data_IF_728142533223
#
_entry.id   IF_728142533223
#
_cell.length_a   1.000
_cell.length_b   1.000
_cell.length_c   1.000
_cell.angle_alpha   90.00
_cell.angle_beta   90.00
_cell.angle_gamma   90.00
#
_symmetry.space_group_name_H-M   'P 1'
#
loop_
_entity.id
_entity.type
_entity.pdbx_description
1 polymer ?
#
# COMPACT_ATOMS: atom_id res chain seq x y z
N UNK A 1 -16.95 -38.53 -6.19
CA UNK A 1 -16.92 -36.91 -7.07
C UNK A 1 -16.46 -36.02 -5.45
N UNK A 2 -15.24 -35.91 -5.68
CA UNK A 2 -14.26 -35.70 -4.06
C UNK A 2 -14.43 -34.01 -4.28
N UNK A 3 -15.72 -33.48 -3.34
CA UNK A 3 -15.95 -32.34 -3.16
C UNK A 3 -14.79 -31.56 -2.20
N UNK A 4 -13.70 -30.97 -3.05
CA UNK A 4 -12.89 -30.12 -2.01
C UNK A 4 -13.86 -28.84 -1.49
N UNK A 5 -13.49 -29.04 -0.28
CA UNK A 5 -13.80 -28.40 0.96
C UNK A 5 -12.95 -26.78 0.42
N UNK A 6 -13.03 -25.50 0.43
CA UNK A 6 -12.44 -24.25 0.39
C UNK A 6 -11.79 -24.56 1.56
N UNK A 7 -10.23 -24.41 1.79
CA UNK A 7 -9.46 -24.22 2.83
C UNK A 7 -10.19 -22.57 3.63
N UNK A 8 -10.86 -22.05 4.05
CA UNK A 8 -10.37 -20.74 5.02
C UNK A 8 -8.74 -20.50 5.18
N UNK A 9 -8.70 -19.78 4.52
CA UNK A 9 -7.01 -19.07 5.05
C UNK A 9 -7.38 -17.98 5.94
N UNK A 10 -6.92 -18.28 7.09
CA UNK A 10 -7.64 -17.22 8.39
C UNK A 10 -6.64 -15.50 7.64
N UNK A 11 -7.29 -14.91 7.11
CA UNK A 11 -7.20 -13.35 7.62
C UNK A 11 -7.06 -12.86 9.02
N UNK A 12 -6.08 -12.41 9.27
CA UNK A 12 -5.92 -12.24 10.46
C UNK A 12 -6.27 -10.21 10.53
N UNK A 13 -6.89 -10.05 11.37
CA UNK A 13 -6.90 -8.20 11.91
C UNK A 13 -5.39 -8.93 12.40
N UNK A 14 -5.00 -7.50 12.89
CA UNK A 14 -3.31 -7.19 13.21
C UNK A 14 -4.14 -6.71 14.94
N UNK A 15 -3.88 -7.39 15.86
CA UNK A 15 -4.58 -6.33 17.50
C UNK A 15 -4.07 -5.11 17.28
N UNK A 16 -5.24 -4.22 17.64
CA UNK A 16 -4.99 -2.92 18.09
C UNK A 16 -5.10 -2.17 16.77
N UNK A 17 -5.47 -2.72 15.50
CA UNK A 17 -4.65 -2.10 14.17
C UNK A 17 -5.75 -2.72 13.23
N UNK A 18 -7.41 -2.06 13.37
CA UNK A 18 -8.94 -2.77 12.81
C UNK A 18 -8.38 -2.43 11.29
N UNK A 19 -7.40 -1.50 10.73
CA UNK A 19 -7.63 -1.35 9.42
C UNK A 19 -6.49 -2.48 8.70
N UNK A 20 -5.92 -3.30 9.45
CA UNK A 20 -4.77 -4.34 8.97
C UNK A 20 -5.34 -5.59 8.73
N UNK A 21 -5.64 -6.21 7.86
CA UNK A 21 -5.20 -7.53 7.59
C UNK A 21 -4.01 -8.20 6.68
N UNK A 22 -3.83 -8.75 7.69
CA UNK A 22 -3.00 -10.16 7.29
C UNK A 22 -2.98 -11.02 6.49
N UNK A 23 -2.18 -11.24 5.65
CA UNK A 23 -2.42 -12.15 4.66
C UNK A 23 -1.08 -12.83 4.26
N UNK A 24 -0.84 -14.16 3.90
CA UNK A 24 0.28 -14.96 3.31
C UNK A 24 1.39 -13.29 2.41
N UNK A 25 0.41 -12.66 1.15
CA UNK A 25 1.01 -11.90 0.43
C UNK A 25 1.90 -10.47 1.13
N UNK A 26 1.61 -10.30 2.41
CA UNK A 26 2.06 -9.23 3.23
C UNK A 26 2.68 -9.59 4.52
N UNK A 27 2.62 -10.66 4.78
CA UNK A 27 2.75 -10.95 6.12
C UNK A 27 4.68 -10.63 6.58
N UNK A 28 5.07 -11.18 5.72
CA UNK A 28 6.94 -10.62 5.59
C UNK A 28 6.83 -9.24 5.64
N UNK A 29 6.02 -8.57 4.79
CA UNK A 29 6.11 -7.01 5.22
C UNK A 29 5.82 -6.14 6.52
N UNK A 30 4.65 -6.68 7.12
CA UNK A 30 3.92 -6.15 8.30
C UNK A 30 5.13 -6.35 9.21
N UNK A 31 5.89 -7.90 9.80
CA UNK A 31 6.48 -8.23 10.16
C UNK A 31 8.14 -7.30 10.56
N UNK A 32 8.20 -6.85 8.93
CA UNK A 32 9.49 -5.57 9.33
C UNK A 32 9.35 -4.65 9.09
N UNK A 33 7.84 -3.70 8.99
CA UNK A 33 6.87 -2.94 9.25
C UNK A 33 7.35 -2.65 10.71
N UNK A 34 6.61 -3.86 11.66
CA UNK A 34 6.21 -3.07 12.90
C UNK A 34 7.53 -3.60 13.93
N UNK A 35 8.46 -3.77 13.38
CA UNK A 35 10.20 -3.78 14.04
C UNK A 35 11.01 -2.47 13.57
N UNK A 36 10.97 -1.26 12.78
CA UNK A 36 11.67 -0.38 12.02
C UNK A 36 12.78 -0.06 12.96
N UNK A 37 12.96 -0.55 14.60
CA UNK A 37 14.61 -0.54 15.10
C UNK A 37 15.31 -1.60 14.43
N UNK A 38 15.04 -2.39 13.31
CA UNK A 38 15.51 -3.53 12.99
C UNK A 38 16.39 -2.82 11.81
N UNK A 39 15.94 -1.88 11.09
CA UNK A 39 16.02 -1.72 9.48
C UNK A 39 17.58 -0.94 9.40
N UNK A 40 18.27 -1.75 8.40
CA UNK A 40 19.56 -1.43 8.56
C UNK A 40 19.42 0.28 7.81
N UNK A 41 20.28 0.50 8.51
CA UNK A 41 20.71 2.35 8.73
C UNK A 41 19.17 3.39 8.80
N UNK A 42 18.63 2.89 9.14
CA UNK A 42 17.17 3.07 9.53
C UNK A 42 16.31 3.29 8.81
N UNK A 43 16.50 2.33 7.14
CA UNK A 43 15.84 2.59 5.86
C UNK A 43 15.08 1.10 5.75
N UNK A 44 14.13 1.70 5.38
CA UNK A 44 13.64 0.13 4.14
C UNK A 44 12.61 0.53 2.68
N UNK A 45 12.98 -0.53 1.93
CA UNK A 45 12.37 -0.52 0.57
C UNK A 45 11.11 -1.43 0.92
N UNK A 46 9.83 -0.52 0.73
CA UNK A 46 8.90 -1.56 0.56
C UNK A 46 8.26 -1.99 -1.26
N UNK A 47 8.50 -2.73 -1.37
CA UNK A 47 8.11 -3.26 -3.38
C UNK A 47 7.00 -4.06 -3.33
N UNK A 48 6.55 -4.07 -4.49
CA UNK A 48 5.00 -4.77 -4.83
C UNK A 48 4.62 -4.08 -6.13
N UNK A 49 3.86 -4.78 -6.82
CA UNK A 49 3.15 -4.18 -8.18
C UNK A 49 1.98 -3.21 -7.58
N UNK A 50 1.46 -2.36 -8.60
CA UNK A 50 0.57 -1.96 -8.65
C UNK A 50 -0.59 -2.39 -8.01
N UNK A 51 -1.60 -1.56 -7.01
CA UNK A 51 -2.84 -2.15 -6.23
C UNK A 51 -2.40 -3.32 -5.35
N UNK A 52 -0.78 -3.64 -5.22
CA UNK A 52 -0.98 -4.66 -4.25
C UNK A 52 -1.05 -3.91 -2.20
N UNK A 53 -0.88 -2.95 -2.23
CA UNK A 53 -1.21 -2.26 -0.86
C UNK A 53 -0.50 -1.61 -0.30
N UNK A 54 0.91 -1.19 -1.11
CA UNK A 54 2.12 -0.36 -0.62
C UNK A 54 1.74 0.97 -0.10
N UNK A 55 0.93 2.13 -0.96
CA UNK A 55 0.65 2.75 -0.01
C UNK A 55 -0.39 3.09 1.38
N UNK A 56 -1.21 1.81 1.30
CA UNK A 56 -1.86 1.42 2.33
C UNK A 56 -1.13 1.17 3.59
N UNK A 57 -0.33 0.16 3.29
CA UNK A 57 0.20 -0.22 4.53
C UNK A 57 1.98 1.21 4.81
N UNK A 58 2.20 2.21 3.92
CA UNK A 58 2.84 3.23 4.07
C UNK A 58 1.90 4.31 4.90
N UNK A 59 0.66 4.18 4.67
CA UNK A 59 0.33 5.41 5.18
C UNK A 59 -0.31 5.04 6.54
N UNK A 60 -0.29 3.64 7.17
CA UNK A 60 -0.74 2.87 8.59
C UNK A 60 0.74 3.24 9.19
N UNK A 61 1.62 2.89 8.59
CA UNK A 61 3.21 2.76 9.64
C UNK A 61 3.21 4.42 9.89
N UNK A 62 3.07 5.54 8.74
CA UNK A 62 3.11 6.49 8.97
C UNK A 62 2.17 7.33 10.09
N UNK A 63 0.56 6.62 10.09
CA UNK A 63 0.29 7.22 11.30
C UNK A 63 0.70 6.96 12.70
N UNK A 64 1.03 5.44 12.60
CA UNK A 64 1.52 4.92 13.69
C UNK A 64 3.22 5.51 14.19
N UNK A 65 3.99 6.41 13.58
CA UNK A 65 5.02 6.89 13.51
C UNK A 65 4.89 7.91 13.58
N UNK A 66 4.11 8.82 13.39
CA UNK A 66 3.80 10.22 13.25
C UNK A 66 5.11 10.55 11.76
N UNK A 67 5.18 9.80 10.97
CA UNK A 67 6.06 9.91 10.00
C UNK A 67 5.57 11.04 8.70
N UNK A 68 5.90 11.78 8.44
CA UNK A 68 5.62 13.02 7.09
C UNK A 68 5.68 11.96 6.02
N UNK A 69 4.49 11.84 4.94
CA UNK A 69 4.44 11.63 3.90
C UNK A 69 4.74 12.55 2.75
N UNK A 70 5.70 11.76 1.83
CA UNK A 70 5.66 12.95 0.79
C UNK A 70 6.06 11.71 -0.64
N UNK A 71 5.46 12.37 -1.51
CA UNK A 71 5.77 11.99 -3.12
C UNK A 71 6.96 12.17 -3.84
N UNK A 72 7.71 11.55 -4.04
CA UNK A 72 9.14 11.21 -4.60
C UNK A 72 9.32 11.81 -5.59
N UNK A 73 8.30 12.19 -6.85
CA UNK A 73 8.36 13.43 -7.55
C UNK A 73 8.27 14.66 -7.12
N UNK A 74 7.52 14.82 -5.96
CA UNK A 74 7.68 16.41 -5.26
C UNK A 74 8.87 16.52 -4.23
N UNK A 75 10.13 15.83 -4.25
CA UNK A 75 10.79 15.74 -3.09
C UNK A 75 11.83 16.73 -3.63
N UNK A 76 12.04 17.95 -2.82
CA UNK A 76 12.57 18.97 -3.10
C UNK A 76 14.22 19.14 -2.30
N UNK A 77 15.11 19.60 -2.29
CA UNK A 77 16.63 19.42 -1.23
C UNK A 77 16.09 20.47 -0.32
N UNK A 78 14.91 21.54 -0.55
CA UNK A 78 14.96 22.41 0.87
C UNK A 78 14.12 21.66 1.90
N UNK A 79 13.24 20.89 1.24
CA UNK A 79 12.07 19.89 2.04
C UNK A 79 13.03 18.70 3.11
N UNK A 80 14.03 18.68 2.76
CA UNK A 80 15.06 17.59 3.23
C UNK A 80 15.26 17.49 5.29
N UNK A 81 15.51 18.86 5.76
CA UNK A 81 16.00 19.14 6.63
C UNK A 81 14.21 18.92 7.60
N UNK A 82 13.11 19.72 7.39
CA UNK A 82 11.74 19.18 7.55
C UNK A 82 11.25 18.42 7.33
N UNK A 83 11.65 17.18 6.62
CA UNK A 83 11.16 15.71 6.49
C UNK A 83 12.06 15.33 7.23
N UNK A 84 13.45 15.39 7.39
CA UNK A 84 13.95 14.43 8.55
C UNK A 84 14.11 14.66 10.21
N UNK A 85 13.35 16.28 10.38
CA UNK A 85 13.31 16.57 11.33
C UNK A 85 12.11 15.96 12.10
N UNK A 86 11.66 15.45 11.68
CA UNK A 86 10.37 14.18 11.87
C UNK A 86 10.49 13.17 12.36
N UNK A 87 11.44 13.02 12.29
CA UNK A 87 12.02 11.47 12.96
C UNK A 87 11.76 10.43 12.22
N UNK A 88 10.74 10.27 11.64
CA UNK A 88 10.01 9.40 10.43
C UNK A 88 9.46 9.95 9.13
N UNK A 89 9.99 9.45 8.23
CA UNK A 89 9.67 9.92 6.88
C UNK A 89 9.07 8.54 5.75
N UNK A 90 7.97 8.57 5.09
CA UNK A 90 7.49 7.91 4.05
C UNK A 90 7.54 8.30 2.54
N UNK A 91 8.76 7.76 1.55
CA UNK A 91 8.68 8.45 0.28
C UNK A 91 8.10 7.70 -0.70
N UNK A 92 6.80 7.91 -1.04
CA UNK A 92 5.88 7.51 -2.05
C UNK A 92 6.06 7.52 -3.36
N UNK A 93 6.22 6.19 -4.17
CA UNK A 93 6.83 6.15 -5.64
C UNK A 93 8.28 6.28 -5.92
N UNK A 94 8.90 5.47 -5.33
CA UNK A 94 10.25 6.09 -5.70
C UNK A 94 10.83 6.13 -6.80
N UNK A 95 10.60 5.40 -7.93
CA UNK A 95 10.46 5.06 -9.48
C UNK A 95 10.25 6.62 -9.85
N UNK A 96 9.38 7.81 -9.72
CA UNK A 96 9.20 8.42 -10.20
C UNK A 96 9.97 9.34 -9.75
N UNK A 97 11.30 9.44 -9.13
CA UNK A 97 12.19 10.75 -9.06
C UNK A 97 13.27 10.32 -10.02
N UNK A 98 13.67 9.10 -10.37
CA UNK A 98 14.90 9.05 -11.18
C UNK A 98 14.36 10.19 -12.96
N UNK A 99 15.64 10.62 -12.93
CA UNK A 99 15.69 11.64 -14.38
C UNK A 99 15.71 13.19 -13.23
N UNK A 100 15.33 13.45 -12.53
CA UNK A 100 15.19 14.69 -11.67
C UNK A 100 16.28 14.95 -11.01
N UNK A 101 17.23 15.25 -11.33
CA UNK A 101 18.47 16.02 -10.16
C UNK A 101 18.18 16.22 -9.28
N UNK A 102 17.30 16.98 -8.91
CA UNK A 102 17.11 18.17 -7.92
C UNK A 102 16.32 17.43 -6.69
N UNK A 103 15.24 16.23 -7.27
CA UNK A 103 14.80 14.76 -6.33
C UNK A 103 16.03 14.12 -5.94
N UNK A 104 16.65 13.18 -6.96
CA UNK A 104 17.64 12.24 -6.42
C UNK A 104 18.53 13.07 -5.70
N UNK A 105 19.25 14.18 -5.77
CA UNK A 105 20.19 14.72 -4.37
C UNK A 105 18.98 14.76 -3.29
N UNK A 106 17.73 15.52 -3.17
CA UNK A 106 17.11 15.60 -2.10
C UNK A 106 17.03 13.87 -1.01
N UNK A 107 16.32 12.83 -2.17
CA UNK A 107 16.82 11.84 -1.75
C UNK A 107 17.47 11.22 -0.96
N UNK A 108 18.76 11.19 -1.48
CA UNK A 108 20.52 11.06 -1.27
C UNK A 108 20.66 11.86 0.32
N UNK A 109 20.54 12.94 0.57
CA UNK A 109 20.32 14.00 1.37
C UNK A 109 19.53 13.40 2.46
N UNK A 110 18.60 12.78 2.56
CA UNK A 110 17.52 12.23 3.14
C UNK A 110 17.51 11.52 4.15
N UNK A 111 18.26 10.47 3.05
CA UNK A 111 18.53 8.81 3.96
C UNK A 111 20.28 8.98 4.47
N UNK A 112 20.86 10.07 4.10
CA UNK A 112 22.20 10.30 5.06
C UNK A 112 21.75 11.02 6.32
N UNK A 113 20.90 12.53 6.33
CA UNK A 113 20.10 13.15 7.51
C UNK A 113 19.44 12.29 8.20
N UNK A 114 18.20 11.17 7.71
CA UNK A 114 17.47 10.46 8.68
C UNK A 114 18.82 9.32 9.30
N UNK A 115 19.44 8.85 8.86
CA UNK A 115 20.39 8.02 9.47
C UNK A 115 21.11 8.57 10.42
N UNK A 116 22.10 9.17 10.30
CA UNK A 116 22.73 10.07 11.46
C UNK A 116 22.23 11.03 12.22
N UNK A 117 20.68 11.27 12.31
CA UNK A 117 19.80 11.22 13.65
C UNK A 117 18.86 10.12 13.91
N UNK A 118 19.40 9.48 13.57
CA UNK A 118 18.38 7.90 13.98
C UNK A 118 17.06 8.06 13.68
N UNK A 119 16.47 8.49 12.72
CA UNK A 119 14.91 8.05 12.33
C UNK A 119 15.03 7.35 11.23
N UNK A 120 13.76 7.21 11.09
CA UNK A 120 13.11 5.99 9.90
C UNK A 120 12.91 6.55 8.52
N UNK A 121 12.87 5.76 7.55
CA UNK A 121 12.56 6.25 6.01
C UNK A 121 12.11 4.99 5.74
N UNK A 122 10.85 5.19 5.54
CA UNK A 122 9.89 4.50 4.45
C UNK A 122 10.03 4.69 2.84
N UNK A 123 10.26 3.49 1.64
CA UNK A 123 10.55 4.01 0.40
C UNK A 123 9.61 3.44 -0.38
N UNK A 124 9.16 3.60 -1.01
CA UNK A 124 7.83 2.39 -1.86
C UNK A 124 8.26 2.71 -3.10
N UNK A 125 7.94 1.48 -4.06
CA UNK A 125 8.13 1.66 -5.52
C UNK A 125 7.64 0.35 -5.68
N UNK A 126 7.11 -0.34 -7.10
CA UNK A 126 6.99 -0.91 -7.83
C UNK A 126 8.03 -2.17 -8.20
N UNK A 127 9.21 -1.65 -8.17
CA UNK A 127 10.69 -2.30 -8.73
C UNK A 127 11.63 -2.23 -7.68
N UNK A 128 12.74 -2.60 -7.95
CA UNK A 128 13.81 -2.46 -7.04
C UNK A 128 14.64 -1.07 -7.87
N UNK A 129 15.74 -1.17 -6.95
CA UNK A 129 15.84 0.41 -7.04
C UNK A 129 16.98 0.59 -9.16
N UNK A 130 17.43 -0.59 -8.98
CA UNK A 130 18.28 -0.62 -10.76
C UNK A 130 17.65 -0.74 -11.67
N UNK A 131 16.44 -0.78 -11.42
CA UNK A 131 14.84 -0.55 -12.48
C UNK A 131 14.59 0.58 -12.74
N UNK A 132 14.70 1.74 -11.98
CA UNK A 132 14.49 3.09 -12.32
C UNK A 132 15.55 3.59 -13.18
N UNK A 133 16.34 3.66 -13.22
CA UNK A 133 17.42 4.57 -14.41
C UNK A 133 17.75 5.73 -13.43
N UNK A 134 17.95 6.19 -11.62
CA UNK A 134 18.82 7.11 -11.08
C UNK A 134 19.83 6.98 -11.78
N UNK A 135 20.17 8.51 -12.26
CA UNK A 135 21.58 8.82 -12.38
C UNK A 135 22.42 9.14 -11.68
N UNK A 136 22.21 9.49 -10.11
CA UNK A 136 23.22 10.09 -9.40
C UNK A 136 24.04 8.22 -9.04
N UNK A 137 25.19 8.48 -8.75
CA UNK A 137 26.23 7.24 -8.65
C UNK A 137 25.46 7.04 -7.11
N UNK A 138 25.84 8.34 -6.37
CA UNK A 138 26.17 8.04 -4.71
C UNK A 138 24.54 7.64 -4.35
N UNK A 139 23.32 8.40 -4.61
CA UNK A 139 21.85 7.53 -4.50
C UNK A 139 21.71 6.32 -5.14
N UNK A 140 22.43 5.81 -6.54
CA UNK A 140 22.22 4.26 -6.69
C UNK A 140 22.64 3.62 -5.61
N UNK A 141 24.39 3.55 -5.17
CA UNK A 141 24.65 3.07 -4.13
C UNK A 141 24.01 2.65 -3.03
N UNK A 142 23.19 3.67 -2.23
CA UNK A 142 22.61 3.94 -1.22
C UNK A 142 21.55 2.90 -1.25
N UNK A 143 20.53 3.28 -2.25
CA UNK A 143 19.45 2.50 -2.95
C UNK A 143 19.59 0.88 -2.88
N UNK A 144 20.77 0.40 -3.90
CA UNK A 144 21.16 -1.05 -3.61
C UNK A 144 21.42 -1.58 -2.35
N UNK A 145 22.47 -0.85 -1.76
CA UNK A 145 22.13 -0.90 0.05
C UNK A 145 21.56 -1.39 0.54
N UNK A 146 20.30 -0.48 0.07
CA UNK A 146 18.93 -0.71 0.96
C UNK A 146 18.19 -2.14 0.99
N UNK A 147 17.58 -2.43 2.63
CA UNK A 147 17.07 -3.47 2.47
C UNK A 147 15.98 -3.38 1.51
N UNK A 148 15.26 -4.54 0.91
CA UNK A 148 13.91 -4.73 1.04
C UNK A 148 13.29 -5.69 1.03
N UNK A 149 11.76 -5.48 1.06
CA UNK A 149 10.85 -6.59 1.18
C UNK A 149 9.81 -6.19 0.11
N UNK A 150 9.21 -7.74 -0.20
CA UNK A 150 8.00 -7.39 -1.26
C UNK A 150 6.78 -7.86 -0.84
N UNK A 151 5.82 -7.42 -0.99
CA UNK A 151 4.57 -7.49 -1.50
C UNK A 151 4.17 -8.22 -2.57
N UNK A 152 3.08 -8.99 -2.46
CA UNK A 152 2.40 -9.79 -3.57
C UNK A 152 1.44 -9.17 -3.90
N UNK A 153 0.80 -9.40 -4.87
CA UNK A 153 -1.03 -9.08 -5.31
C UNK A 153 -1.83 -9.22 -4.50
N UNK A 154 -2.80 -8.81 -3.97
CA UNK A 154 -3.64 -9.29 -3.04
C UNK A 154 -4.50 -10.85 -3.43
N UNK A 155 -4.40 -11.70 -2.70
CA UNK A 155 -5.52 -13.13 -3.02
C UNK A 155 -6.73 -12.57 -2.99
N UNK A 156 -7.96 -13.77 -3.20
CA UNK A 156 -8.94 -13.28 -2.79
C UNK A 156 -9.76 -13.60 -1.71
N UNK A 157 -9.24 -14.13 -0.97
CA UNK A 157 -9.09 -14.12 0.84
C UNK A 157 -8.89 -12.69 1.42
N UNK A 158 -7.90 -12.15 0.82
CA UNK A 158 -7.79 -10.91 0.89
C UNK A 158 -8.78 -9.84 0.53
N UNK A 159 -9.03 -9.92 -0.65
CA UNK A 159 -9.81 -9.32 -1.32
C UNK A 159 -11.17 -9.16 -0.38
N UNK A 160 -11.45 -10.48 -0.15
CA UNK A 160 -13.31 -10.43 0.26
C UNK A 160 -12.94 -10.04 1.79
N UNK A 161 -12.12 -10.18 2.82
CA UNK A 161 -11.86 -9.32 4.11
C UNK A 161 -12.11 -8.05 3.78
N UNK A 162 -11.28 -7.20 2.81
CA UNK A 162 -11.26 -6.08 2.79
C UNK A 162 -12.66 -5.41 2.20
N UNK A 163 -13.36 -6.21 1.33
CA UNK A 163 -14.84 -5.47 0.71
C UNK A 163 -15.53 -5.96 2.15
N UNK A 164 -15.44 -6.91 2.83
CA UNK A 164 -16.77 -6.81 3.67
C UNK A 164 -16.66 -5.60 4.82
N UNK A 165 -15.08 -5.60 5.09
CA UNK A 165 -14.55 -4.23 5.94
C UNK A 165 -14.84 -3.15 5.35
N UNK A 166 -14.98 -2.61 3.89
CA UNK A 166 -15.22 -1.86 3.49
C UNK A 166 -16.68 -1.12 3.56
N UNK A 167 -17.58 -2.03 2.98
CA UNK A 167 -18.64 -2.02 3.30
C UNK A 167 -19.21 -2.11 4.95
N UNK A 168 -19.14 -2.66 5.77
CA UNK A 168 -19.41 -2.53 6.86
C UNK A 168 -18.94 -1.00 7.83
N UNK A 169 -17.79 -0.56 7.61
CA UNK A 169 -17.26 1.06 7.83
C UNK A 169 -18.32 1.56 7.18
N UNK A 170 -19.19 1.55 6.05
CA UNK A 170 -20.24 2.81 5.43
C UNK A 170 -21.65 1.82 6.12
N UNK A 171 -21.83 1.39 7.10
CA UNK A 171 -22.89 0.22 7.28
C UNK A 171 -23.85 -0.12 6.22
N UNK A 172 -22.72 -0.43 5.21
CA UNK A 172 -23.70 -1.21 4.28
C UNK A 172 -23.96 -2.79 4.38
N UNK A 173 -25.16 -3.22 4.66
CA UNK A 173 -24.90 -4.78 4.68
C UNK A 173 -25.12 -5.56 3.07
N UNK A 174 -24.31 -6.30 2.84
CA UNK A 174 -24.07 -7.06 1.77
C UNK A 174 -24.40 -8.19 1.93
N UNK A 175 -25.12 -9.42 0.85
CA UNK A 175 -24.70 -10.48 0.88
C UNK A 175 -23.70 -11.50 0.40
N UNK A 176 -23.12 -12.69 1.22
CA UNK A 176 -21.99 -12.39 0.99
C UNK A 176 -21.71 -13.48 0.09
N UNK A 177 -22.44 -14.25 -0.91
CA UNK A 177 -22.29 -14.36 -2.53
C UNK A 177 -21.90 -12.60 -3.65
N UNK A 178 -22.55 -11.66 -2.77
CA UNK A 178 -22.33 -10.61 -4.10
C UNK A 178 -20.59 -10.52 -3.36
N UNK A 179 -20.29 -10.44 -2.72
CA UNK A 179 -18.46 -10.59 -2.13
C UNK A 179 -17.95 -11.53 -2.78
N UNK A 180 -18.11 -12.77 -2.88
CA UNK A 180 -17.74 -13.78 -3.56
C UNK A 180 -17.59 -13.11 -5.15
N UNK A 181 -18.41 -12.51 -5.56
CA UNK A 181 -18.87 -12.33 -7.29
C UNK A 181 -18.40 -11.47 -7.38
N UNK A 182 -18.24 -10.43 -6.31
CA UNK A 182 -17.35 -9.14 -7.05
C UNK A 182 -15.93 -9.94 -7.02
N UNK A 183 -15.11 -10.49 -5.96
CA UNK A 183 -13.96 -11.07 -5.58
C UNK A 183 -13.36 -11.84 -7.40
N UNK A 184 -14.41 -12.26 -7.77
CA UNK A 184 -14.44 -13.55 -9.24
C UNK A 184 -13.98 -12.41 -10.21
N UNK A 185 -14.27 -11.30 -10.26
CA UNK A 185 -14.62 -10.35 -11.32
C UNK A 185 -13.80 -9.28 -11.86
N UNK A 186 -13.51 -8.43 -9.75
CA UNK A 186 -12.89 -7.25 -9.86
C UNK A 186 -11.38 -7.70 -10.72
N UNK A 187 -10.45 -6.95 -10.73
CA UNK A 187 -9.30 -6.62 -10.65
C UNK A 187 -8.24 -7.14 -9.36
N UNK A 188 -7.74 -7.64 -9.81
CA UNK A 188 -6.76 -8.05 -7.68
C UNK A 188 -5.52 -6.98 -7.56
N UNK A 189 -6.65 -5.76 -7.01
CA UNK A 189 -6.16 -4.89 -6.47
C UNK A 189 -6.91 -4.43 -5.52
N UNK A 190 -6.17 -3.62 -4.08
CA UNK A 190 -7.03 -3.37 -3.10
C UNK A 190 -7.74 -1.82 -3.53
N UNK A 191 -7.13 -1.59 -4.26
CA UNK A 191 -7.59 -0.02 -5.15
C UNK A 191 -8.75 -0.01 -5.92
N UNK A 192 -8.86 -0.85 -6.68
CA UNK A 192 -10.04 -1.65 -7.13
C UNK A 192 -11.24 -1.98 -6.23
N UNK A 193 -11.11 -2.78 -5.07
CA UNK A 193 -11.83 -3.06 -4.39
C UNK A 193 -12.35 -1.44 -3.40
N UNK A 194 -11.86 -0.72 -3.43
CA UNK A 194 -12.10 0.97 -2.86
C UNK A 194 -13.08 1.53 -3.66
N UNK A 195 -12.87 1.37 -4.97
CA UNK A 195 -13.58 2.34 -5.92
C UNK A 195 -14.48 1.84 -6.25
N UNK A 196 -14.58 0.26 -6.40
CA UNK A 196 -16.28 -0.40 -6.31
C UNK A 196 -17.16 0.08 -5.28
N UNK A 197 -16.55 -0.25 -3.96
CA UNK A 197 -17.40 0.02 -2.76
C UNK A 197 -17.86 1.32 -2.31
N UNK A 198 -16.88 2.37 -3.12
CA UNK A 198 -17.58 3.91 -3.16
C UNK A 198 -18.35 4.14 -4.16
N UNK A 199 -18.25 3.71 -5.61
CA UNK A 199 -19.31 3.93 -5.99
C UNK A 199 -20.85 3.02 -6.14
N UNK A 200 -20.59 2.24 -5.62
CA UNK A 200 -21.52 1.43 -5.27
C UNK A 200 -22.59 2.00 -3.85
N UNK A 201 -21.85 2.34 -3.47
CA UNK A 201 -22.63 3.21 -1.89
C UNK A 201 -23.23 4.49 -2.36
N UNK A 202 -22.38 5.40 -3.59
CA UNK A 202 -22.73 6.47 -4.10
C UNK A 202 -24.10 6.01 -4.92
N UNK A 203 -24.33 5.33 -5.42
CA UNK A 203 -25.75 4.72 -6.11
C UNK A 203 -26.53 4.16 -5.00
N UNK A 204 -26.00 3.15 -4.81
CA UNK A 204 -27.18 2.91 -3.56
C UNK A 204 -28.44 4.14 -2.98
N UNK A 205 -27.09 5.03 -2.32
CA UNK A 205 -27.86 6.38 -2.21
C UNK A 205 -28.66 7.28 -2.71
N UNK A 206 -27.97 6.97 -4.22
CA UNK A 206 -29.35 8.23 -5.36
C UNK A 206 -30.39 7.45 -5.28
N UNK A 207 -30.10 6.02 -5.28
CA UNK A 207 -31.49 5.18 -6.02
C UNK A 207 -32.46 4.83 -4.98
N UNK A 208 -31.98 5.06 -3.59
CA UNK A 208 -32.89 4.74 -2.38
C UNK A 208 -32.67 3.34 -1.95
N UNK A 209 -31.75 2.61 -2.64
CA UNK A 209 -32.16 0.65 -2.85
C UNK A 209 -30.83 0.07 -2.16
N UNK A 210 -31.23 -1.07 -1.90
CA UNK A 210 -30.59 -2.00 -1.43
C UNK A 210 -29.42 -2.14 -2.50
N UNK A 211 -27.81 -2.29 -2.40
CA UNK A 211 -27.22 -2.93 -3.20
C UNK A 211 -27.02 -4.46 -3.87
N UNK A 212 -27.33 -4.21 -5.43
CA UNK A 212 -28.00 -5.77 -5.62
C UNK A 212 -26.76 -5.83 -6.87
N UNK A 213 -26.44 -7.72 -7.27
CA UNK A 213 -25.98 -7.73 -7.82
C UNK A 213 -25.75 -7.31 -9.05
N UNK A 214 -26.74 -6.61 -9.77
CA UNK A 214 -26.92 -6.35 -11.28
C UNK A 214 -26.61 -4.39 -10.93
N UNK A 215 -26.30 -3.64 -10.54
CA UNK A 215 -26.00 -2.91 -10.22
C UNK A 215 -24.54 -2.80 -9.63
N UNK A 216 -24.22 -4.00 -9.17
CA UNK A 216 -22.56 -4.31 -9.02
C UNK A 216 -21.85 -4.63 -10.32
N UNK A 217 -22.29 -5.36 -11.23
CA UNK A 217 -21.53 -5.71 -12.66
C UNK A 217 -21.67 -3.62 -13.43
N UNK A 218 -22.50 -3.53 -13.54
CA UNK A 218 -22.63 -2.24 -13.86
C UNK A 218 -21.55 -1.16 -13.42
N UNK A 219 -21.18 -1.38 -11.93
CA UNK A 219 -20.22 -0.54 -11.77
C UNK A 219 -19.16 -1.31 -12.02
N UNK A 220 -18.63 -1.82 -12.37
CA UNK A 220 -17.35 -3.32 -12.50
C UNK A 220 -17.53 -2.96 -14.49
N UNK A 221 -18.14 -2.86 -15.12
CA UNK A 221 -18.27 -2.58 -15.74
C UNK A 221 -17.98 -0.96 -16.34
N UNK A 222 -18.37 0.00 -16.08
CA UNK A 222 -18.07 1.33 -15.73
C UNK A 222 -16.43 1.86 -15.37
N UNK A 223 -15.78 0.88 -14.31
CA UNK A 223 -14.69 0.87 -13.85
C UNK A 223 -13.75 0.31 -15.15
N UNK A 224 -13.78 -0.48 -15.53
CA UNK A 224 -12.94 -1.50 -16.45
C UNK A 224 -13.00 -1.01 -18.28
N UNK A 225 -14.11 -0.18 -18.35
CA UNK A 225 -14.36 0.65 -19.50
C UNK A 225 -13.76 1.91 -19.59
#
# INVERSE_FOLDING_TARGET
MTRQLPLPLPVRVAEGREDFFVAPANALALSLLDAPETWPQGRMLLLGPEGAGKSHLAAIWATERGAAIRPAAELTPEAVADLAATGAVVIEDAQHLAGKAAAEQALFHLLNLTAAEGGRCLITAPCPPRDWGVALPDLKSRLDATQSVRIAPPDEALLAAVLVKLFADRQLTVPHSLIDWLVLRMERALGTARAVVAALDTRALAEGRAITRAMAAEVLDRLQG
#
